data_IF_034517183323
#
_entry.id   IF_034517183323
#
_cell.length_a   1.000
_cell.length_b   1.000
_cell.length_c   1.000
_cell.angle_alpha   90.00
_cell.angle_beta   90.00
_cell.angle_gamma   90.00
#
_symmetry.space_group_name_H-M   'P 1'
#
loop_
_entity.id
_entity.type
_entity.pdbx_description
1 polymer ?
#
# COMPACT_ATOMS: atom_id res chain seq x y z
N UNK A 1 -54.36 33.90 73.08
CA UNK A 1 -54.35 35.67 72.68
C UNK A 1 -53.98 35.78 71.11
N UNK A 2 -54.56 36.38 70.29
CA UNK A 2 -54.25 37.47 69.26
C UNK A 2 -53.57 36.62 67.82
N UNK A 3 -53.75 36.44 66.68
CA UNK A 3 -54.67 36.80 65.64
C UNK A 3 -53.59 37.12 64.32
N UNK A 4 -54.24 36.54 63.29
CA UNK A 4 -53.36 36.62 61.63
C UNK A 4 -53.47 37.83 60.85
N UNK A 5 -52.63 38.33 60.00
CA UNK A 5 -52.31 37.99 58.63
C UNK A 5 -50.99 38.10 58.47
N UNK A 6 -50.51 38.24 57.00
CA UNK A 6 -51.30 38.30 55.65
C UNK A 6 -50.22 37.45 54.41
N UNK A 7 -51.14 37.18 53.48
CA UNK A 7 -50.55 36.68 52.20
C UNK A 7 -50.07 37.80 51.70
N UNK A 8 -49.01 37.62 51.03
CA UNK A 8 -48.45 38.74 49.81
C UNK A 8 -47.79 37.21 48.61
N UNK A 9 -48.82 37.34 47.63
CA UNK A 9 -48.55 36.24 46.75
C UNK A 9 -47.59 37.49 45.23
N UNK A 10 -46.25 37.07 45.60
CA UNK A 10 -45.38 37.90 44.19
C UNK A 10 -45.18 36.80 43.21
N UNK A 11 -46.11 37.54 41.95
CA UNK A 11 -46.30 36.83 40.97
C UNK A 11 -44.82 36.84 39.79
N UNK A 12 -43.66 36.10 39.74
CA UNK A 12 -42.42 36.52 39.23
C UNK A 12 -43.30 35.65 38.21
N UNK A 13 -43.35 36.60 37.07
CA UNK A 13 -43.49 36.36 35.61
C UNK A 13 -42.18 35.43 34.82
N UNK A 14 -42.01 34.67 34.41
CA UNK A 14 -41.07 33.50 33.87
C UNK A 14 -40.79 33.62 32.78
N UNK A 15 -40.23 35.01 31.88
CA UNK A 15 -40.64 34.18 30.40
C UNK A 15 -39.35 33.42 29.87
N UNK A 16 -39.83 31.93 29.20
CA UNK A 16 -38.45 31.65 28.94
C UNK A 16 -37.73 32.06 27.82
N UNK A 17 -36.07 31.94 28.36
CA UNK A 17 -35.07 32.52 27.61
C UNK A 17 -35.12 30.95 26.87
N UNK A 18 -35.72 31.04 25.37
CA UNK A 18 -35.24 29.82 24.43
C UNK A 18 -33.60 30.04 24.44
N UNK A 19 -32.65 29.22 24.63
CA UNK A 19 -31.02 29.18 24.37
C UNK A 19 -31.48 28.00 23.18
N UNK A 20 -30.95 28.58 21.95
CA UNK A 20 -30.73 28.15 20.77
C UNK A 20 -29.33 27.67 20.87
N UNK A 21 -29.48 26.74 21.36
CA UNK A 21 -27.87 25.44 21.23
C UNK A 21 -28.04 25.72 19.56
N UNK A 22 -27.27 26.19 19.17
CA UNK A 22 -27.11 26.10 17.60
C UNK A 22 -25.86 24.69 18.33
N UNK A 23 -26.58 23.10 17.47
CA UNK A 23 -26.29 22.47 17.41
C UNK A 23 -25.41 22.54 16.30
N UNK A 24 -23.74 22.46 16.06
CA UNK A 24 -22.84 22.63 15.05
C UNK A 24 -22.95 20.84 14.58
N UNK A 25 -23.89 20.99 13.54
CA UNK A 25 -23.91 19.58 13.17
C UNK A 25 -22.40 18.99 12.77
N UNK A 26 -21.82 18.05 12.81
CA UNK A 26 -20.59 17.49 12.39
C UNK A 26 -20.93 17.67 11.07
N UNK A 27 -20.04 17.60 10.47
CA UNK A 27 -19.02 17.77 8.98
C UNK A 27 -20.32 16.44 8.25
N UNK A 28 -21.03 17.16 7.64
CA UNK A 28 -21.89 16.34 6.10
C UNK A 28 -21.47 14.76 6.05
N UNK A 29 -21.44 13.99 6.38
CA UNK A 29 -20.85 12.26 5.60
C UNK A 29 -20.88 12.52 4.09
N UNK A 30 -22.16 12.93 3.56
CA UNK A 30 -22.30 12.72 2.38
C UNK A 30 -21.20 13.19 1.84
N UNK A 31 -20.94 15.02 2.09
CA UNK A 31 -19.68 15.72 1.69
C UNK A 31 -18.37 14.92 1.53
N UNK A 32 -18.42 14.74 2.95
CA UNK A 32 -16.46 13.80 3.18
C UNK A 32 -16.88 12.80 2.32
N UNK A 33 -17.75 11.73 2.26
CA UNK A 33 -17.56 10.53 1.38
C UNK A 33 -17.37 10.72 -0.04
N UNK A 34 -18.04 11.59 -0.73
CA UNK A 34 -17.96 12.55 -2.11
C UNK A 34 -16.53 13.00 -2.17
N UNK A 35 -16.20 13.79 -1.25
CA UNK A 35 -14.52 14.19 -1.68
C UNK A 35 -13.39 13.03 -1.47
N UNK A 36 -13.53 11.66 -0.17
CA UNK A 36 -13.03 11.17 -0.16
C UNK A 36 -12.96 10.42 -1.71
N UNK A 37 -14.02 10.00 -1.96
CA UNK A 37 -14.27 9.24 -3.45
C UNK A 37 -14.02 9.95 -4.69
N UNK A 38 -13.62 10.69 -4.72
CA UNK A 38 -12.98 11.68 -5.66
C UNK A 38 -11.18 11.79 -5.55
N UNK A 39 -10.49 11.49 -4.17
CA UNK A 39 -9.09 11.52 -4.48
C UNK A 39 -8.90 10.35 -4.93
N UNK A 40 -7.94 10.41 -6.06
CA UNK A 40 -7.01 9.52 -6.76
C UNK A 40 -5.83 9.22 -5.93
N UNK A 41 -5.12 8.66 -5.56
CA UNK A 41 -3.94 8.04 -5.64
C UNK A 41 -3.13 8.05 -6.88
N UNK A 42 -2.14 9.43 -6.59
CA UNK A 42 -0.90 9.29 -7.74
C UNK A 42 0.09 9.16 -7.16
N UNK A 43 1.17 8.64 -8.15
CA UNK A 43 2.31 8.61 -8.00
C UNK A 43 3.12 9.59 -8.15
N UNK A 44 3.95 9.97 -7.10
CA UNK A 44 4.82 11.47 -7.60
C UNK A 44 6.02 11.34 -7.95
N UNK A 45 6.39 9.96 -8.48
CA UNK A 45 7.84 9.69 -8.58
C UNK A 45 8.57 9.39 -7.91
N UNK A 46 9.79 9.09 -8.10
CA UNK A 46 11.10 7.96 -7.16
C UNK A 46 11.76 9.57 -6.41
N UNK A 47 10.97 10.92 -5.99
CA UNK A 47 11.34 12.22 -5.45
C UNK A 47 11.49 11.67 -4.18
N UNK A 48 11.83 11.06 -3.45
CA UNK A 48 11.60 11.36 -1.86
C UNK A 48 12.49 9.76 -1.26
N UNK A 49 12.73 8.80 -2.25
CA UNK A 49 13.93 7.76 -1.71
C UNK A 49 13.48 6.54 -2.80
N UNK A 50 14.65 6.07 -3.48
CA UNK A 50 14.66 4.70 -3.84
C UNK A 50 14.68 3.97 -2.59
N UNK A 51 13.27 2.28 -2.74
CA UNK A 51 13.26 1.41 -1.76
C UNK A 51 14.72 0.96 -2.11
N UNK A 52 15.10 0.16 -0.97
CA UNK A 52 15.90 -1.22 -0.98
C UNK A 52 15.61 -2.03 -2.63
N UNK A 53 16.66 -2.05 -3.19
CA UNK A 53 16.99 -2.79 -4.75
C UNK A 53 17.82 -4.16 -4.07
N UNK A 54 17.01 -5.02 -4.17
CA UNK A 54 17.75 -6.44 -3.88
C UNK A 54 18.43 -7.10 -5.24
N UNK A 55 17.45 -6.83 -6.51
CA UNK A 55 18.35 -7.68 -7.56
C UNK A 55 17.94 -6.51 -8.85
N UNK A 56 18.28 -7.04 -10.03
CA UNK A 56 17.86 -6.07 -11.20
C UNK A 56 18.01 -7.20 -12.44
N UNK A 57 17.39 -7.49 -13.19
CA UNK A 57 17.63 -8.92 -14.29
C UNK A 57 17.26 -7.72 -15.76
N UNK A 58 18.08 -7.16 -16.62
CA UNK A 58 18.09 -6.93 -18.25
C UNK A 58 17.75 -8.29 -19.02
N UNK A 59 17.14 -8.01 -19.81
CA UNK A 59 16.36 -8.44 -20.55
C UNK A 59 18.37 -8.40 -22.01
N UNK A 60 18.62 -9.83 -22.62
CA UNK A 60 19.93 -9.86 -23.07
C UNK A 60 19.40 -9.28 -24.75
N UNK A 61 17.99 -9.33 -25.20
CA UNK A 61 17.40 -9.30 -26.48
C UNK A 61 17.26 -7.71 -26.23
N UNK A 62 16.50 -7.32 -25.32
CA UNK A 62 16.14 -5.94 -25.70
C UNK A 62 16.60 -5.10 -24.17
N UNK A 63 17.31 -4.98 -24.26
CA UNK A 63 18.62 -4.00 -23.39
C UNK A 63 17.52 -2.83 -22.40
N UNK A 64 16.62 -2.63 -23.19
CA UNK A 64 15.53 -1.53 -22.28
C UNK A 64 14.42 -1.92 -21.68
N UNK A 65 14.46 -3.39 -21.61
CA UNK A 65 13.48 -4.06 -20.72
C UNK A 65 14.17 -4.74 -19.64
N UNK A 66 13.57 -4.20 -17.93
CA UNK A 66 14.11 -4.52 -17.29
C UNK A 66 13.32 -5.15 -15.85
N UNK A 67 13.84 -5.97 -15.01
CA UNK A 67 12.99 -6.17 -14.00
C UNK A 67 13.94 -5.84 -12.98
N UNK A 68 13.19 -5.33 -11.86
CA UNK A 68 13.79 -4.57 -10.83
C UNK A 68 12.80 -5.43 -9.16
N UNK A 69 14.12 -6.37 -8.63
CA UNK A 69 13.42 -6.70 -7.57
C UNK A 69 13.47 -5.61 -5.91
N UNK A 70 12.40 -5.21 -5.47
CA UNK A 70 12.49 -4.16 -4.09
C UNK A 70 12.33 -5.57 -3.00
N UNK A 71 12.97 -5.11 -2.12
CA UNK A 71 13.21 -6.14 -0.90
C UNK A 71 11.87 -6.35 -0.13
N UNK A 72 11.27 -4.66 -0.42
CA UNK A 72 9.80 -4.30 0.70
C UNK A 72 8.98 -3.72 -0.35
N UNK A 73 8.84 -4.18 -1.87
CA UNK A 73 7.97 -3.35 -2.29
C UNK A 73 7.61 -3.95 -3.92
N UNK A 74 7.66 -5.21 -3.79
CA UNK A 74 7.56 -5.83 -4.81
C UNK A 74 8.56 -5.98 -6.27
N UNK A 75 7.77 -6.46 -7.89
CA UNK A 75 8.82 -6.66 -8.64
C UNK A 75 8.71 -5.42 -9.59
N UNK A 76 8.88 -4.89 -10.02
CA UNK A 76 8.83 -3.97 -11.08
C UNK A 76 9.32 -3.72 -12.52
N UNK A 77 8.51 -4.11 -13.45
CA UNK A 77 9.15 -3.92 -14.92
C UNK A 77 9.22 -2.35 -15.31
N UNK A 78 10.10 -1.95 -16.10
CA UNK A 78 10.59 -1.16 -17.34
C UNK A 78 10.66 -1.51 -18.91
N UNK A 79 9.89 -0.91 -19.85
CA UNK A 79 10.31 -1.55 -21.30
C UNK A 79 10.51 -0.32 -22.17
N UNK A 80 11.29 1.16 -21.06
CA UNK A 80 11.67 1.98 -21.79
C UNK A 80 12.96 2.75 -20.83
N UNK A 81 14.08 1.75 -20.39
CA UNK A 81 15.23 2.11 -19.91
C UNK A 81 15.08 2.68 -18.68
N UNK A 82 13.60 2.46 -18.14
CA UNK A 82 13.62 2.95 -16.47
C UNK A 82 12.84 4.41 -16.40
N UNK A 83 12.04 4.86 -17.71
CA UNK A 83 11.52 5.84 -17.96
C UNK A 83 10.35 5.55 -17.11
N UNK A 84 9.61 4.87 -17.27
CA UNK A 84 8.48 4.46 -16.49
C UNK A 84 8.67 3.33 -15.81
N UNK A 85 7.66 2.64 -14.95
CA UNK A 85 7.66 1.81 -14.53
C UNK A 85 6.15 0.95 -14.19
N UNK A 86 6.04 -0.25 -14.44
CA UNK A 86 5.00 -0.95 -13.88
C UNK A 86 5.34 -1.66 -12.68
N UNK A 87 4.44 -1.91 -11.81
CA UNK A 87 4.23 -3.53 -11.03
C UNK A 87 3.62 -4.22 -11.58
N UNK A 88 4.90 -5.65 -11.31
CA UNK A 88 3.88 -7.18 -11.88
C UNK A 88 3.57 -8.26 -10.96
N UNK A 89 3.91 -7.97 -9.86
CA UNK A 89 3.51 -8.88 -8.54
C UNK A 89 2.80 -8.44 -7.29
N UNK A 90 1.85 -7.35 -7.91
CA UNK A 90 1.07 -6.61 -6.73
C UNK A 90 0.23 -7.75 -6.46
N UNK A 91 -0.40 -8.51 -7.00
CA UNK A 91 -1.40 -9.88 -6.98
C UNK A 91 -0.73 -11.39 -6.32
N UNK A 92 0.55 -11.36 -5.75
CA UNK A 92 1.27 -12.53 -5.53
C UNK A 92 1.18 -12.19 -3.84
N UNK A 93 1.56 -13.84 -2.94
CA UNK A 93 1.56 -13.92 -1.89
C UNK A 93 2.59 -13.45 -1.09
N UNK A 94 3.66 -12.91 -1.55
CA UNK A 94 5.22 -11.93 -0.95
C UNK A 94 5.06 -10.72 -1.84
N UNK A 95 5.38 -9.61 -0.29
CA UNK A 95 6.00 -8.70 -0.85
C UNK A 95 7.19 -8.19 -1.16
N UNK A 96 7.88 -9.26 -0.50
CA UNK A 96 9.24 -8.81 -0.50
C UNK A 96 10.05 -9.89 -1.04
N UNK A 97 10.94 -9.10 -2.41
CA UNK A 97 11.93 -9.74 -3.27
C UNK A 97 13.27 -9.86 -2.96
N UNK A 98 13.76 -11.28 -2.68
CA UNK A 98 15.19 -11.82 -2.69
C UNK A 98 16.15 -11.65 -3.80
N UNK A 99 15.64 -11.97 -5.02
CA UNK A 99 16.10 -12.02 -6.21
C UNK A 99 15.51 -11.93 -7.46
N UNK A 100 15.80 -11.98 -9.15
CA UNK A 100 14.58 -11.78 -9.82
C UNK A 100 16.17 -12.27 -11.07
N UNK A 101 15.89 -13.10 -11.73
CA UNK A 101 16.73 -13.64 -13.06
C UNK A 101 15.71 -13.93 -14.26
N UNK A 102 16.17 -13.71 -15.20
CA UNK A 102 16.08 -14.35 -16.39
C UNK A 102 16.33 -15.07 -17.22
N UNK A 103 15.65 -16.83 -17.68
CA UNK A 103 15.81 -17.45 -18.25
C UNK A 103 16.95 -17.33 -19.36
N UNK A 104 18.50 -18.02 -19.60
CA UNK A 104 19.14 -17.14 -20.83
C UNK A 104 18.53 -18.01 -21.46
N UNK A 105 17.87 -18.91 -21.96
CA UNK A 105 16.95 -19.71 -23.48
C UNK A 105 15.85 -19.28 -22.97
N UNK A 106 15.20 -18.50 -22.70
CA UNK A 106 13.59 -18.05 -22.90
C UNK A 106 13.88 -16.50 -21.87
N UNK A 107 13.80 -15.53 -22.81
CA UNK A 107 13.51 -13.95 -22.33
C UNK A 107 12.09 -13.88 -22.05
N UNK A 108 10.72 -14.98 -22.20
CA UNK A 108 10.02 -14.82 -21.24
C UNK A 108 9.74 -15.39 -20.20
N UNK A 109 10.74 -16.56 -19.80
CA UNK A 109 10.64 -16.62 -18.53
C UNK A 109 11.52 -16.22 -17.64
N UNK A 110 10.91 -15.78 -16.37
CA UNK A 110 11.12 -14.64 -15.36
C UNK A 110 11.02 -15.92 -14.09
N UNK A 111 12.29 -15.93 -13.79
CA UNK A 111 12.07 -16.73 -11.95
C UNK A 111 12.40 -15.65 -10.76
N UNK A 112 11.51 -15.33 -9.89
CA UNK A 112 11.58 -14.58 -8.59
C UNK A 112 11.53 -15.31 -7.28
N UNK A 113 12.97 -15.14 -6.79
CA UNK A 113 12.61 -15.46 -5.35
C UNK A 113 11.79 -14.47 -4.65
N UNK A 114 11.32 -15.02 -3.38
CA UNK A 114 10.49 -14.15 -2.74
C UNK A 114 11.74 -14.22 -0.96
N UNK A 115 11.30 -13.31 -0.38
CA UNK A 115 11.97 -13.16 0.83
C UNK A 115 14.17 -12.41 0.61
N UNK A 116 13.22 -11.16 1.47
CA UNK A 116 15.24 -10.39 1.40
C UNK A 116 16.35 -11.14 1.65
N UNK A 117 17.68 -10.92 0.93
CA UNK A 117 18.58 -11.78 1.52
C UNK A 117 19.51 -10.94 2.35
N UNK A 118 19.05 -9.71 2.97
CA UNK A 118 19.75 -8.82 3.79
C UNK A 118 19.85 -9.31 5.66
N UNK A 119 20.94 -9.32 6.20
CA UNK A 119 20.61 -9.85 7.58
C UNK A 119 19.92 -8.64 8.72
N UNK A 120 19.32 -7.68 7.98
CA UNK A 120 19.06 -6.57 8.77
C UNK A 120 17.70 -6.85 10.17
N UNK A 121 17.99 -5.92 10.77
CA UNK A 121 16.75 -5.79 11.63
C UNK A 121 14.81 -5.31 10.83
N UNK A 122 15.02 -5.00 9.60
CA UNK A 122 13.77 -4.91 8.78
C UNK A 122 13.79 -5.97 7.52
N UNK A 123 13.15 -6.90 7.96
CA UNK A 123 13.79 -7.97 6.67
C UNK A 123 12.02 -8.67 6.44
N UNK A 124 12.08 -8.54 5.39
CA UNK A 124 9.81 -9.38 4.68
C UNK A 124 10.79 -11.16 4.71
N UNK A 125 9.42 -11.81 5.02
CA UNK A 125 9.97 -13.06 4.54
C UNK A 125 8.85 -13.16 3.18
N UNK A 126 9.80 -14.43 2.61
CA UNK A 126 9.51 -15.19 1.36
C UNK A 126 8.58 -15.76 1.68
N UNK A 127 7.97 -16.34 0.34
CA UNK A 127 6.72 -17.67 0.75
C UNK A 127 7.34 -18.37 -0.49
N UNK A 128 8.48 -18.50 -1.05
CA UNK A 128 9.40 -19.15 -2.14
C UNK A 128 9.61 -18.84 -3.38
N UNK A 129 9.52 -19.90 -4.32
CA UNK A 129 9.53 -19.42 -6.06
C UNK A 129 8.37 -19.20 -6.27
N UNK A 130 8.51 -17.85 -7.41
CA UNK A 130 7.59 -17.77 -8.46
C UNK A 130 8.37 -18.10 -9.83
N UNK A 131 7.76 -18.23 -10.84
CA UNK A 131 7.76 -18.45 -12.45
C UNK A 131 7.20 -17.66 -13.28
N UNK A 132 7.46 -17.14 -14.08
CA UNK A 132 6.23 -16.47 -15.30
C UNK A 132 6.62 -17.30 -16.40
N UNK A 133 6.02 -17.12 -17.24
CA UNK A 133 6.41 -17.90 -18.67
C UNK A 133 5.53 -16.61 -20.18
N UNK A 134 5.36 -15.62 -19.51
CA UNK A 134 4.73 -14.83 -20.37
C UNK A 134 5.48 -13.36 -20.07
N UNK A 135 6.55 -13.08 -19.60
CA UNK A 135 7.21 -11.97 -19.23
C UNK A 135 6.45 -11.34 -18.03
N UNK A 136 6.52 -12.16 -17.47
CA UNK A 136 6.42 -11.27 -15.84
C UNK A 136 4.47 -10.73 -16.10
N UNK A 137 3.75 -11.40 -16.82
CA UNK A 137 2.38 -10.74 -16.55
C UNK A 137 1.42 -11.45 -15.72
N UNK A 138 1.74 -12.98 -15.85
CA UNK A 138 1.17 -13.94 -14.47
C UNK A 138 2.63 -14.64 -14.19
N UNK A 139 1.89 -15.05 -12.98
CA UNK A 139 3.20 -15.90 -12.15
C UNK A 139 2.80 -17.12 -11.61
N UNK A 140 3.12 -18.04 -11.50
CA UNK A 140 3.28 -19.49 -10.80
C UNK A 140 3.70 -19.74 -9.36
N UNK A 141 3.19 -20.04 -8.43
CA UNK A 141 4.69 -20.46 -7.30
C UNK A 141 4.62 -22.12 -7.63
N UNK A 142 5.66 -22.34 -6.93
CA UNK A 142 6.56 -23.60 -7.79
C UNK A 142 7.22 -24.32 -6.36
N UNK A 143 7.00 -23.91 -5.38
CA UNK A 143 7.59 -23.92 -4.04
C UNK A 143 8.47 -23.58 -2.87
N UNK A 144 9.33 -24.07 -2.13
CA UNK A 144 10.13 -23.18 -1.36
C UNK A 144 9.85 -23.07 -0.63
N UNK A 145 8.34 -22.91 0.48
CA UNK A 145 7.33 -21.68 1.05
C UNK A 145 8.09 -21.46 2.12
N UNK A 146 8.78 -22.44 3.28
CA UNK A 146 9.62 -22.65 4.40
C UNK A 146 10.59 -22.00 4.00
N UNK A 147 11.34 -21.53 2.91
CA UNK A 147 12.66 -21.18 2.83
C UNK A 147 12.52 -19.61 3.48
N UNK A 148 11.92 -18.79 3.28
CA UNK A 148 11.69 -17.41 3.94
C UNK A 148 12.48 -16.54 3.13
N UNK A 149 13.89 -16.80 2.22
CA UNK A 149 14.91 -15.93 1.91
C UNK A 149 15.57 -16.89 0.36
N UNK A 150 14.72 -16.24 -0.27
CA UNK A 150 15.51 -16.92 -1.90
C UNK A 150 16.78 -15.71 -1.86
N UNK A 151 17.69 -16.43 -2.03
CA UNK A 151 18.68 -15.33 -2.14
C UNK A 151 19.49 -15.00 -3.62
N UNK A 152 19.12 -16.18 -4.16
CA UNK A 152 20.15 -16.21 -5.90
C UNK A 152 18.73 -17.57 -6.30
N UNK A 153 18.76 -17.22 -7.81
CA UNK A 153 18.34 -18.30 -8.88
C UNK A 153 19.42 -18.46 -9.68
N UNK A 154 20.22 -19.59 -10.27
CA UNK A 154 21.26 -19.52 -11.25
C UNK A 154 20.99 -19.95 -12.82
#
# INVERSE_FOLDING_TARGET
MIRIPAAFLTLVLCLPVASSKAMASGPDESAVAKVVGSLEFRSIGPALMSGRIADIAVDPVKPNTWYVAAGSGNLWKTTNAGTTWTPIFDDQGSYSIGCVTIDPNDRHTIWVGTGENVGGRHVGFGDGVYVSHDGGSTFENVGLEDSQHISKIL
#
